data_IF_878411220846
#
_entry.id   IF_878411220846
#
_cell.length_a   1.000
_cell.length_b   1.000
_cell.length_c   1.000
_cell.angle_alpha   90.00
_cell.angle_beta   90.00
_cell.angle_gamma   90.00
#
_symmetry.space_group_name_H-M   'P 1'
#
loop_
_entity.id
_entity.type
_entity.pdbx_description
1 polymer ?
#
# COMPACT_ATOMS: atom_id res chain seq x y z
N UNK A 1 0.96 11.60 -38.67
CA UNK A 1 0.81 10.46 -37.19
C UNK A 1 0.85 11.16 -35.82
N UNK A 2 1.39 12.17 -35.32
CA UNK A 2 1.49 12.97 -34.51
C UNK A 2 0.08 13.66 -33.96
N UNK A 3 -0.45 14.46 -34.88
CA UNK A 3 -1.65 14.55 -34.51
C UNK A 3 -2.45 14.07 -34.13
N UNK A 4 -3.61 12.81 -34.76
CA UNK A 4 -4.12 12.07 -34.08
C UNK A 4 -3.92 11.58 -32.79
N UNK A 5 -2.37 11.08 -32.43
CA UNK A 5 -2.26 10.45 -30.89
C UNK A 5 -2.55 11.66 -29.94
N UNK A 6 -2.10 12.98 -30.48
CA UNK A 6 -2.81 14.31 -29.14
C UNK A 6 -4.27 14.57 -29.22
N UNK A 7 -4.88 14.20 -30.31
CA UNK A 7 -6.13 14.48 -30.68
C UNK A 7 -7.21 13.03 -29.48
N UNK A 8 -6.51 12.26 -30.00
CA UNK A 8 -6.74 10.60 -29.12
C UNK A 8 -6.70 10.92 -27.29
N UNK A 9 -5.52 11.91 -26.87
CA UNK A 9 -5.15 11.67 -25.89
C UNK A 9 -6.04 13.08 -24.91
N UNK A 10 -6.13 13.99 -25.72
CA UNK A 10 -7.02 15.47 -25.54
C UNK A 10 -8.42 14.44 -25.32
N UNK A 11 -9.23 13.58 -26.41
CA UNK A 11 -10.25 13.03 -25.82
C UNK A 11 -10.32 12.29 -24.91
N UNK A 12 -9.28 11.10 -24.52
CA UNK A 12 -9.35 10.82 -22.95
C UNK A 12 -9.57 11.18 -21.84
N UNK A 13 -8.31 12.09 -21.93
CA UNK A 13 -8.62 13.08 -20.86
C UNK A 13 -9.74 14.29 -20.85
N UNK A 14 -10.48 14.27 -21.60
CA UNK A 14 -11.41 15.10 -21.17
C UNK A 14 -13.36 14.59 -21.11
N UNK A 15 -12.90 12.80 -20.88
CA UNK A 15 -13.64 11.79 -20.72
C UNK A 15 -13.23 11.95 -18.92
N UNK A 16 -12.30 11.72 -18.31
CA UNK A 16 -11.87 11.37 -16.93
C UNK A 16 -13.36 12.08 -16.08
N UNK A 17 -13.71 11.58 -15.40
CA UNK A 17 -14.61 12.04 -14.02
C UNK A 17 -13.73 12.14 -13.24
N UNK A 18 -14.20 13.21 -12.09
CA UNK A 18 -13.62 13.61 -10.78
C UNK A 18 -13.12 12.69 -10.31
N UNK A 19 -13.62 11.38 -10.04
CA UNK A 19 -13.37 10.20 -9.10
C UNK A 19 -12.29 9.36 -9.73
N UNK A 20 -12.00 9.45 -11.10
CA UNK A 20 -10.96 8.66 -11.73
C UNK A 20 -9.73 9.46 -11.91
N UNK A 21 -9.84 10.89 -12.06
CA UNK A 21 -8.83 11.66 -11.96
C UNK A 21 -9.06 11.81 -10.21
N UNK A 22 -9.19 11.66 -9.34
CA UNK A 22 -9.08 11.49 -7.78
C UNK A 22 -7.69 10.25 -7.70
N UNK A 23 -8.52 9.19 -8.21
CA UNK A 23 -8.09 7.67 -8.06
C UNK A 23 -6.41 7.71 -8.83
N UNK A 24 -6.39 8.52 -9.89
CA UNK A 24 -5.12 8.47 -10.60
C UNK A 24 -4.66 9.75 -9.95
N UNK A 25 -4.58 10.63 -9.08
CA UNK A 25 -3.99 11.26 -8.43
C UNK A 25 -3.12 10.76 -7.26
N UNK A 26 -4.16 10.04 -6.45
CA UNK A 26 -3.68 9.31 -5.33
C UNK A 26 -2.95 8.23 -5.89
N UNK A 27 -3.01 7.30 -6.69
CA UNK A 27 -2.29 6.63 -7.37
C UNK A 27 -0.79 7.13 -7.91
N UNK A 28 -0.54 8.49 -8.67
CA UNK A 28 0.36 8.73 -8.66
C UNK A 28 1.77 9.32 -7.15
N UNK A 29 0.64 10.08 -6.18
CA UNK A 29 1.17 9.89 -4.85
C UNK A 29 1.89 8.46 -4.14
N UNK A 30 0.91 7.66 -4.22
CA UNK A 30 1.40 6.54 -3.45
C UNK A 30 2.85 6.12 -4.70
N UNK A 31 2.65 5.92 -5.90
CA UNK A 31 3.66 5.38 -6.22
C UNK A 31 4.81 6.32 -6.12
N UNK A 32 4.74 7.87 -6.25
CA UNK A 32 6.18 8.64 -5.55
C UNK A 32 6.74 8.20 -4.61
N UNK A 33 5.72 7.98 -3.50
CA UNK A 33 6.05 7.08 -2.16
C UNK A 33 7.03 6.18 -1.76
N UNK A 34 6.91 5.03 -3.13
CA UNK A 34 8.22 4.43 -3.11
C UNK A 34 9.31 4.56 -3.33
N UNK A 35 9.23 5.41 -4.35
CA UNK A 35 11.06 6.08 -4.51
C UNK A 35 11.24 7.04 -3.16
N UNK A 36 10.36 8.22 -2.59
CA UNK A 36 11.24 8.28 -1.35
C UNK A 36 11.01 7.16 -0.84
N UNK A 37 10.49 6.53 -0.18
CA UNK A 37 10.94 5.43 0.68
C UNK A 37 12.38 4.73 0.28
N UNK A 38 12.53 4.53 -0.94
CA UNK A 38 13.73 3.60 -1.19
C UNK A 38 14.90 4.33 -1.10
N UNK A 39 14.82 5.78 -0.94
CA UNK A 39 15.99 6.58 -1.21
C UNK A 39 15.79 6.78 1.11
N UNK A 40 14.95 7.33 1.39
CA UNK A 40 15.07 7.07 3.13
C UNK A 40 15.20 5.74 3.64
N UNK A 41 15.10 4.47 3.31
CA UNK A 41 15.54 3.16 3.66
C UNK A 41 17.16 3.05 3.37
N UNK A 42 17.80 3.67 2.10
CA UNK A 42 18.95 3.70 1.53
C UNK A 42 20.36 4.59 3.16
N UNK A 43 19.55 5.17 3.62
CA UNK A 43 20.08 6.17 4.59
C UNK A 43 19.53 5.72 5.94
N UNK A 44 18.62 5.25 6.24
CA UNK A 44 18.11 4.71 7.95
C UNK A 44 18.41 3.62 7.89
N UNK A 45 18.44 3.05 7.01
CA UNK A 45 18.35 1.32 6.91
C UNK A 45 17.05 0.79 6.90
N UNK A 46 16.75 -0.16 5.91
CA UNK A 46 15.29 -0.79 5.96
C UNK A 46 14.23 -0.97 7.20
N UNK A 47 14.91 -1.66 7.92
CA UNK A 47 14.17 -2.10 9.13
C UNK A 47 13.89 -1.04 10.53
N UNK A 48 14.70 -0.01 10.06
CA UNK A 48 14.24 0.97 11.09
C UNK A 48 13.45 2.39 10.21
N UNK A 49 13.43 2.32 9.05
CA UNK A 49 12.65 3.41 8.42
C UNK A 49 11.05 2.75 8.64
N UNK A 50 10.49 0.66 8.60
CA UNK A 50 9.61 0.70 8.86
C UNK A 50 9.30 0.78 10.06
N UNK A 51 10.19 0.15 11.18
CA UNK A 51 9.67 0.65 12.74
C UNK A 51 9.26 1.69 13.10
N UNK A 52 10.10 3.02 12.86
CA UNK A 52 9.61 4.16 12.93
C UNK A 52 8.37 4.50 12.31
N UNK A 53 7.89 4.29 11.02
CA UNK A 53 6.76 4.18 10.37
C UNK A 53 5.61 4.01 11.21
N UNK A 54 5.27 2.68 11.95
CA UNK A 54 4.90 2.12 12.31
C UNK A 54 4.41 2.40 14.40
N UNK A 55 5.67 2.87 14.71
CA UNK A 55 5.55 3.62 16.41
C UNK A 55 5.32 4.88 15.81
N UNK A 56 5.06 5.56 14.78
CA UNK A 56 4.37 6.95 14.65
C UNK A 56 3.35 6.74 14.37
N UNK A 57 2.65 5.84 13.51
CA UNK A 57 1.25 4.93 13.56
C UNK A 57 0.59 5.00 14.43
N UNK A 58 1.41 4.03 15.73
CA UNK A 58 0.92 3.47 17.19
C UNK A 58 0.73 4.52 18.45
N UNK A 59 1.49 5.38 18.18
CA UNK A 59 1.13 6.70 19.06
C UNK A 59 0.20 7.63 18.74
N UNK A 60 0.22 7.90 17.04
CA UNK A 60 -0.97 8.84 16.66
C UNK A 60 -2.25 8.12 17.18
N UNK A 61 -2.48 6.71 16.53
CA UNK A 61 -3.65 6.00 16.61
C UNK A 61 -4.02 5.87 18.23
N UNK A 62 -3.19 5.69 19.11
CA UNK A 62 -3.14 5.27 20.79
C UNK A 62 -3.90 6.46 21.22
N UNK A 63 -3.05 7.53 21.25
CA UNK A 63 -3.47 9.29 21.20
C UNK A 63 -5.22 9.51 21.08
N UNK A 64 -5.28 9.45 19.80
CA UNK A 64 -6.83 9.69 19.66
C UNK A 64 -7.62 8.34 19.78
N UNK A 65 -7.43 6.92 19.95
CA UNK A 65 -8.42 6.00 20.36
C UNK A 65 -7.82 5.56 22.15
N UNK A 66 -7.72 6.13 22.90
CA UNK A 66 -7.18 5.66 24.39
C UNK A 66 -8.62 5.48 24.95
N UNK A 67 -9.76 6.36 24.40
CA UNK A 67 -10.98 6.08 25.24
C UNK A 67 -12.04 4.82 24.92
N UNK A 68 -11.54 3.89 23.46
CA UNK A 68 -11.43 3.19 22.97
C UNK A 68 -10.79 1.98 23.61
N UNK A 69 -9.80 2.31 23.78
CA UNK A 69 -8.54 0.78 24.32
C UNK A 69 -8.74 0.31 25.54
N UNK A 70 -9.56 1.10 26.75
CA UNK A 70 -9.83 1.23 27.42
C UNK A 70 -10.81 -0.35 27.38
N UNK A 71 -11.76 -0.32 26.99
CA UNK A 71 -12.39 -1.56 26.18
C UNK A 71 -11.66 -2.72 25.91
N UNK A 72 -10.49 -3.15 25.55
CA UNK A 72 -9.72 -3.87 24.54
C UNK A 72 -9.73 -5.07 25.34
N UNK A 73 -10.47 -6.18 24.80
CA UNK A 73 -10.42 -7.72 25.03
C UNK A 73 -9.23 -8.41 25.10
N UNK A 74 -9.09 -9.53 25.84
CA UNK A 74 -8.21 -10.33 25.23
C UNK A 74 -7.85 -10.84 24.20
N UNK A 75 -8.94 -11.39 23.54
CA UNK A 75 -8.93 -11.81 22.04
C UNK A 75 -8.79 -10.62 21.07
N UNK A 76 -9.44 -9.28 21.06
CA UNK A 76 -8.62 -8.30 20.26
C UNK A 76 -7.11 -8.29 20.63
N UNK A 77 -6.87 -8.09 21.62
CA UNK A 77 -5.41 -7.94 21.55
C UNK A 77 -4.69 -9.23 20.92
N UNK A 78 -5.31 -10.33 21.00
CA UNK A 78 -4.39 -11.61 20.64
C UNK A 78 -4.71 -11.43 18.98
N UNK A 79 -5.75 -11.53 18.65
CA UNK A 79 -5.98 -10.90 17.22
C UNK A 79 -5.10 -9.48 16.62
N UNK A 80 -5.08 -8.84 16.76
CA UNK A 80 -4.01 -7.47 16.88
C UNK A 80 -2.41 -8.30 16.32
N UNK A 81 -1.93 -9.11 17.50
CA UNK A 81 -1.13 -9.19 17.41
C UNK A 81 -0.88 -10.26 16.61
N UNK A 82 -1.80 -10.88 16.01
CA UNK A 82 -1.74 -12.22 14.57
C UNK A 82 -1.54 -11.31 13.70
N UNK A 83 -2.12 -10.15 13.32
CA UNK A 83 -2.61 -9.35 11.99
C UNK A 83 -0.82 -8.62 12.22
N UNK A 84 -0.23 -7.95 13.37
CA UNK A 84 0.58 -7.37 13.36
C UNK A 84 1.64 -8.07 12.64
N UNK A 85 1.93 -8.95 13.62
CA UNK A 85 2.59 -10.32 13.17
C UNK A 85 2.80 -10.52 11.41
N UNK A 86 1.84 -10.54 11.04
CA UNK A 86 1.76 -11.10 9.44
C UNK A 86 1.84 -9.56 8.62
N UNK A 87 1.41 -8.58 9.10
CA UNK A 87 1.91 -7.39 8.66
C UNK A 87 3.78 -7.01 8.52
N UNK A 88 3.99 -7.01 9.79
CA UNK A 88 5.82 -6.97 9.84
C UNK A 88 6.34 -8.06 8.94
N UNK A 89 5.54 -9.28 8.59
CA UNK A 89 6.51 -9.78 7.58
C UNK A 89 6.19 -9.45 6.14
N UNK A 90 4.94 -9.43 5.93
CA UNK A 90 4.62 -8.95 4.50
C UNK A 90 5.80 -7.06 4.45
N UNK A 91 5.59 -6.32 5.20
CA UNK A 91 6.40 -5.24 4.91
C UNK A 91 7.94 -5.36 5.09
N UNK A 92 8.48 -6.17 6.04
CA UNK A 92 9.73 -6.88 6.15
C UNK A 92 10.20 -7.36 4.60
N UNK A 93 9.73 -8.30 4.30
CA UNK A 93 9.94 -9.24 2.42
C UNK A 93 9.94 -8.01 1.56
N UNK A 94 9.09 -6.99 1.89
CA UNK A 94 8.75 -6.15 0.79
C UNK A 94 10.39 -5.09 0.78
N UNK A 95 10.55 -4.43 2.42
CA UNK A 95 11.39 -3.46 2.44
C UNK A 95 12.52 -4.39 2.37
N UNK A 96 13.05 -5.59 2.46
CA UNK A 96 14.74 -6.40 1.66
C UNK A 96 14.09 -6.26 0.48
N UNK A 97 13.55 -6.36 0.07
CA UNK A 97 12.80 -6.82 -1.82
C UNK A 97 13.28 -5.55 -1.99
N UNK A 98 12.98 -4.31 -1.60
CA UNK A 98 13.22 -2.50 -2.10
C UNK A 98 14.79 -2.09 -2.08
N UNK A 99 15.76 -3.37 -1.66
CA UNK A 99 16.99 -3.17 -1.28
C UNK A 99 17.86 -3.98 -2.53
N UNK A 100 17.18 -4.61 -3.14
CA UNK A 100 17.32 -6.00 -4.38
C UNK A 100 17.02 -5.34 -5.79
N UNK A 101 15.39 -5.10 -5.34
CA UNK A 101 14.87 -4.36 -7.19
C UNK A 101 14.76 -3.11 -7.18
N UNK A 102 14.91 -2.41 -8.41
CA UNK A 102 14.24 -1.20 -8.30
C UNK A 102 13.35 -0.57 -7.70
N UNK A 103 12.68 0.78 -7.46
CA UNK A 103 11.29 0.84 -6.52
C UNK A 103 10.56 0.95 -7.61
N UNK A 104 10.57 0.80 -8.97
CA UNK A 104 9.11 0.52 -10.25
C UNK A 104 9.35 -0.85 -10.28
N UNK A 105 9.91 -1.68 -10.02
CA UNK A 105 9.38 -2.95 -10.07
C UNK A 105 8.91 -3.34 -8.45
N UNK A 106 9.42 -2.93 -7.62
CA UNK A 106 8.85 -3.20 -6.60
C UNK A 106 7.71 -3.03 -6.22
N UNK A 107 7.15 -1.96 -6.69
CA UNK A 107 5.44 -0.89 -7.22
C UNK A 107 4.72 -1.85 -7.94
N UNK A 108 5.21 -2.74 -9.17
CA UNK A 108 5.00 -3.18 -10.17
C UNK A 108 3.95 -4.58 -9.31
N UNK A 109 5.14 -5.31 -8.78
CA UNK A 109 4.82 -6.29 -7.68
C UNK A 109 3.88 -6.30 -6.77
N UNK A 110 3.83 -5.00 -5.82
CA UNK A 110 2.81 -4.54 -5.24
C UNK A 110 1.40 -4.47 -5.79
N UNK A 111 1.52 -3.77 -6.69
CA UNK A 111 0.39 -3.49 -7.54
C UNK A 111 -0.20 -4.63 -8.04
N UNK A 112 0.50 -5.51 -7.93
CA UNK A 112 -0.12 -7.35 -9.05
C UNK A 112 -0.77 -7.55 -7.75
N UNK A 113 -0.62 -7.34 -6.10
CA UNK A 113 -1.40 -8.25 -5.01
C UNK A 113 -3.02 -7.85 -5.70
N UNK A 114 -3.33 -6.35 -6.17
CA UNK A 114 -4.77 -5.81 -6.80
C UNK A 114 -5.91 -7.33 -7.11
N UNK A 115 -5.20 -7.59 -7.99
CA UNK A 115 -5.65 -8.55 -9.17
C UNK A 115 -5.64 -10.08 -8.59
N UNK A 116 -4.69 -9.91 -7.81
CA UNK A 116 -4.38 -11.54 -7.16
C UNK A 116 -5.30 -11.78 -5.92
N UNK A 117 -6.00 -10.53 -5.32
CA UNK A 117 -6.84 -10.89 -4.29
C UNK A 117 -7.79 -11.28 -4.19
N UNK A 118 -8.51 -11.29 -5.61
CA UNK A 118 -10.06 -11.83 -5.71
C UNK A 118 -9.58 -13.06 -6.50
N UNK A 119 -8.45 -13.37 -6.91
CA UNK A 119 -8.06 -15.04 -7.10
C UNK A 119 -8.09 -15.87 -6.12
N UNK A 120 -7.53 -15.32 -5.24
CA UNK A 120 -7.29 -15.93 -3.89
C UNK A 120 -8.47 -15.99 -3.03
N UNK A 121 -9.55 -15.21 -3.13
CA UNK A 121 -10.44 -15.00 -3.11
C UNK A 121 -11.53 -16.38 -3.22
N UNK A 122 -11.59 -16.22 -4.38
CA UNK A 122 -12.03 -17.54 -5.48
C UNK A 122 -11.62 -18.89 -5.03
N UNK A 123 -10.29 -18.81 -4.90
CA UNK A 123 -9.57 -20.19 -4.61
C UNK A 123 -9.79 -20.53 -3.15
N UNK A 124 -10.51 -19.62 -2.09
CA UNK A 124 -10.32 -19.45 -0.69
C UNK A 124 -11.93 -19.77 -0.39
N UNK A 125 -12.74 -19.67 -1.45
CA UNK A 125 -13.92 -19.15 -0.40
C UNK A 125 -14.86 -19.77 -1.73
N UNK A 126 -14.02 -20.35 -2.77
CA UNK A 126 -15.36 -21.02 -3.99
C UNK A 126 -16.25 -19.85 -4.66
N UNK A 127 -16.43 -18.65 -4.20
CA UNK A 127 -17.05 -17.83 -4.81
C UNK A 127 -16.49 -16.91 -5.90
N UNK A 128 -16.75 -17.26 -6.86
CA UNK A 128 -16.48 -16.36 -8.35
C UNK A 128 -16.23 -14.93 -7.73
N UNK A 129 -15.57 -13.67 -7.94
CA UNK A 129 -15.77 -12.51 -7.80
C UNK A 129 -16.58 -11.88 -8.86
N UNK A 130 -17.49 -11.18 -8.76
CA UNK A 130 -18.82 -10.69 -9.25
C UNK A 130 -18.13 -9.95 -10.09
#
# INVERSE_FOLDING_TARGET
MSAVKKSLISTLISKIKLQEAVLIFITMIWGGTFLAVHHAMQVSGPFFFVGLRFAAATLVLTLFSLRTLRGLTWYELKAGVFIGIAIMFGYGLQTVGLQTISSSQSAFITAMYVPMVPLLQWLVLGVFPA
#
